data_IF_161127528647
#
_entry.id   IF_161127528647
#
_cell.length_a   1.000
_cell.length_b   1.000
_cell.length_c   1.000
_cell.angle_alpha   90.00
_cell.angle_beta   90.00
_cell.angle_gamma   90.00
#
_symmetry.space_group_name_H-M   'P 1'
#
loop_
_entity.id
_entity.type
_entity.pdbx_description
1 polymer ?
#
# COMPACT_ATOMS: atom_id res chain seq x y z
N UNK A 1 -44.58 -12.43 -8.56
CA UNK A 1 -44.49 -13.54 -9.27
C UNK A 1 -43.32 -13.73 -10.27
N UNK A 2 -42.36 -14.21 -10.02
CA UNK A 2 -41.12 -13.84 -10.91
C UNK A 2 -41.88 -15.24 -12.50
N UNK A 3 -41.91 -14.84 -13.71
CA UNK A 3 -41.84 -15.13 -14.45
C UNK A 3 -41.00 -16.17 -15.17
N UNK A 4 -41.11 -17.58 -14.76
CA UNK A 4 -40.13 -18.73 -15.32
C UNK A 4 -40.29 -18.32 -17.00
N UNK A 5 -38.88 -18.08 -17.41
CA UNK A 5 -38.55 -17.79 -19.02
C UNK A 5 -38.54 -18.92 -19.63
N UNK A 6 -39.75 -20.26 -20.14
CA UNK A 6 -39.51 -21.29 -20.14
C UNK A 6 -38.66 -21.28 -21.63
N UNK A 7 -37.52 -21.70 -22.24
CA UNK A 7 -36.88 -21.25 -23.23
C UNK A 7 -37.40 -22.64 -24.32
N UNK A 8 -37.60 -22.92 -25.15
CA UNK A 8 -37.73 -24.07 -26.18
C UNK A 8 -37.20 -23.76 -27.42
N UNK A 9 -36.16 -24.46 -28.22
CA UNK A 9 -36.43 -24.30 -29.21
C UNK A 9 -37.08 -24.01 -30.22
N UNK A 10 -37.14 -22.98 -31.23
CA UNK A 10 -37.93 -22.51 -31.84
C UNK A 10 -38.03 -23.24 -33.58
N UNK A 11 -37.55 -24.31 -34.08
CA UNK A 11 -37.22 -25.20 -34.49
C UNK A 11 -38.22 -26.14 -34.86
N UNK A 12 -37.90 -27.03 -33.49
CA UNK A 12 -38.89 -28.34 -33.33
C UNK A 12 -39.67 -28.35 -32.20
N UNK A 13 -39.43 -27.05 -31.48
CA UNK A 13 -40.61 -27.09 -30.22
C UNK A 13 -39.82 -27.45 -28.77
N UNK A 14 -38.96 -28.69 -29.08
CA UNK A 14 -38.34 -29.27 -27.74
C UNK A 14 -38.01 -28.35 -26.81
N UNK A 15 -37.69 -28.96 -25.31
CA UNK A 15 -37.30 -28.14 -24.38
C UNK A 15 -36.56 -28.30 -23.91
N UNK A 16 -36.00 -29.99 -24.47
CA UNK A 16 -34.41 -30.56 -24.53
C UNK A 16 -33.20 -30.09 -25.33
N UNK A 17 -32.78 -28.84 -24.75
CA UNK A 17 -31.72 -27.67 -24.71
C UNK A 17 -30.45 -28.42 -23.69
N UNK A 18 -29.27 -28.00 -24.42
CA UNK A 18 -27.57 -28.62 -24.00
C UNK A 18 -27.13 -27.69 -24.04
N UNK A 19 -26.14 -27.65 -23.34
CA UNK A 19 -24.96 -26.27 -23.50
C UNK A 19 -23.46 -27.61 -23.56
N UNK A 20 -23.27 -27.13 -25.07
CA UNK A 20 -21.57 -27.34 -25.46
C UNK A 20 -20.52 -26.59 -24.73
N UNK A 21 -19.86 -27.60 -23.67
CA UNK A 21 -18.70 -27.45 -22.80
C UNK A 21 -17.46 -26.86 -24.21
N UNK A 22 -17.24 -27.80 -24.98
CA UNK A 22 -16.12 -27.08 -25.75
C UNK A 22 -16.46 -26.35 -26.93
N UNK A 23 -17.95 -26.28 -27.02
CA UNK A 23 -18.04 -25.34 -28.35
C UNK A 23 -18.42 -23.77 -27.92
N UNK A 24 -19.28 -23.71 -26.36
CA UNK A 24 -19.81 -22.47 -25.91
C UNK A 24 -21.06 -22.25 -26.41
N UNK A 25 -21.92 -23.29 -27.24
CA UNK A 25 -23.02 -22.87 -28.15
C UNK A 25 -24.10 -23.51 -26.75
N UNK A 26 -25.00 -23.09 -27.42
CA UNK A 26 -26.45 -23.79 -26.25
C UNK A 26 -27.54 -24.36 -27.84
N UNK A 27 -27.11 -25.75 -27.77
CA UNK A 27 -27.92 -26.02 -28.95
C UNK A 27 -29.17 -27.16 -28.53
N UNK A 28 -30.00 -27.55 -29.55
CA UNK A 28 -31.11 -27.99 -29.09
C UNK A 28 -30.74 -29.65 -29.12
N UNK A 29 -30.65 -30.61 -27.88
CA UNK A 29 -30.49 -31.75 -28.34
C UNK A 29 -31.41 -32.87 -29.06
N UNK A 30 -32.46 -32.31 -29.57
CA UNK A 30 -33.32 -32.87 -30.49
C UNK A 30 -33.42 -32.92 -32.12
N UNK A 31 -32.71 -31.61 -32.56
CA UNK A 31 -32.75 -31.17 -33.74
C UNK A 31 -31.48 -30.83 -34.31
N UNK A 32 -30.57 -30.56 -32.98
CA UNK A 32 -28.81 -30.34 -33.27
C UNK A 32 -28.89 -28.82 -33.62
N UNK A 33 -29.93 -27.89 -33.36
CA UNK A 33 -29.91 -26.36 -33.77
C UNK A 33 -29.02 -25.39 -32.78
N UNK A 34 -28.39 -25.15 -32.91
CA UNK A 34 -27.78 -24.37 -32.77
C UNK A 34 -28.41 -22.58 -32.17
N UNK A 35 -29.03 -22.48 -30.59
CA UNK A 35 -29.99 -21.35 -30.94
C UNK A 35 -28.94 -19.99 -30.04
N UNK A 36 -28.16 -20.16 -29.38
CA UNK A 36 -27.46 -18.43 -28.85
C UNK A 36 -25.90 -19.38 -29.05
N UNK A 37 -24.83 -17.86 -29.04
CA UNK A 37 -23.51 -18.52 -28.89
C UNK A 37 -23.31 -17.91 -27.61
N UNK A 38 -22.88 -18.47 -26.51
CA UNK A 38 -22.13 -17.53 -25.68
C UNK A 38 -20.95 -17.38 -25.42
N UNK A 39 -20.61 -17.19 -26.30
CA UNK A 39 -18.67 -16.76 -26.21
C UNK A 39 -19.03 -15.09 -27.23
N UNK A 40 -18.96 -14.08 -25.87
CA UNK A 40 -18.66 -13.28 -26.50
C UNK A 40 -17.46 -12.38 -27.47
N UNK A 41 -17.37 -12.20 -28.16
CA UNK A 41 -15.93 -12.43 -29.27
C UNK A 41 -16.03 -11.00 -29.31
N UNK A 42 -16.70 -10.27 -29.15
CA UNK A 42 -16.36 -8.83 -28.42
C UNK A 42 -15.91 -8.10 -27.28
N UNK A 43 -15.58 -8.96 -26.47
CA UNK A 43 -14.89 -8.33 -25.10
C UNK A 43 -13.68 -7.45 -25.63
N UNK A 44 -14.55 -5.95 -25.86
CA UNK A 44 -14.05 -4.72 -26.06
C UNK A 44 -12.56 -4.27 -24.89
N UNK A 45 -11.34 -4.35 -25.74
CA UNK A 45 -10.20 -3.70 -25.26
C UNK A 45 -10.56 -2.33 -24.02
N UNK A 46 -10.49 -2.73 -23.00
CA UNK A 46 -10.18 -1.72 -22.36
C UNK A 46 -9.28 -0.56 -22.11
N UNK A 47 -9.60 0.09 -23.17
CA UNK A 47 -8.62 1.73 -23.36
C UNK A 47 -8.62 1.94 -21.88
N UNK A 48 -7.20 2.30 -22.04
CA UNK A 48 -6.18 3.03 -20.78
C UNK A 48 -6.85 4.15 -20.31
N UNK A 49 -8.06 5.22 -20.51
CA UNK A 49 -8.26 6.45 -20.95
C UNK A 49 -9.90 6.26 -20.37
N UNK A 50 -10.59 6.28 -19.47
CA UNK A 50 -11.84 6.98 -18.67
C UNK A 50 -11.86 6.86 -17.34
N UNK A 51 -12.12 8.39 -16.80
CA UNK A 51 -11.78 8.93 -15.60
C UNK A 51 -12.87 8.27 -14.69
N UNK A 52 -12.82 8.24 -13.46
CA UNK A 52 -13.97 7.75 -12.55
C UNK A 52 -15.78 8.45 -13.33
N UNK A 53 -16.29 6.81 -12.57
CA UNK A 53 -17.70 6.56 -12.52
C UNK A 53 -17.56 5.38 -11.17
N UNK A 54 -17.17 6.12 -9.98
CA UNK A 54 -17.68 4.99 -9.02
C UNK A 54 -19.04 4.78 -8.81
N UNK A 55 -19.68 3.70 -9.79
CA UNK A 55 -20.72 2.83 -9.11
C UNK A 55 -20.23 1.70 -8.27
N UNK A 56 -20.34 1.84 -6.70
CA UNK A 56 -20.36 1.15 -5.40
C UNK A 56 -21.26 -0.16 -5.36
N UNK A 57 -20.70 -0.98 -6.76
CA UNK A 57 -20.87 -2.69 -6.48
C UNK A 57 -20.35 -3.15 -5.61
N UNK A 58 -20.52 -3.85 -4.32
CA UNK A 58 -20.51 -4.63 -3.43
C UNK A 58 -19.72 -5.81 -4.17
N UNK A 59 -18.27 -5.65 -4.18
CA UNK A 59 -17.57 -6.57 -5.12
C UNK A 59 -17.12 -7.83 -3.74
N UNK A 60 -18.35 -9.03 -3.45
CA UNK A 60 -17.86 -10.45 -3.24
C UNK A 60 -16.42 -10.70 -3.44
N UNK A 61 -15.21 -10.85 -2.96
CA UNK A 61 -14.06 -11.13 -3.34
C UNK A 61 -13.80 -12.56 -3.46
N UNK A 62 -14.04 -13.45 -4.48
CA UNK A 62 -13.66 -14.76 -4.61
C UNK A 62 -12.30 -14.11 -4.81
N UNK A 63 -11.52 -14.11 -3.16
CA UNK A 63 -10.42 -14.44 -3.80
C UNK A 63 -9.95 -15.05 -4.18
N UNK A 64 -9.20 -15.42 -5.41
CA UNK A 64 -8.39 -16.86 -5.38
C UNK A 64 -7.21 -16.78 -5.13
N UNK A 65 -6.65 -17.88 -4.34
CA UNK A 65 -5.73 -17.85 -3.56
C UNK A 65 -4.18 -17.80 -3.91
N UNK A 66 -4.33 -17.99 -5.31
CA UNK A 66 -3.62 -17.75 -6.17
C UNK A 66 -2.73 -15.76 -6.54
N UNK A 67 -3.95 -14.80 -5.78
CA UNK A 67 -4.10 -13.46 -6.14
C UNK A 67 -3.36 -12.72 -4.15
N UNK A 68 -3.95 -13.87 -3.68
CA UNK A 68 -3.01 -13.41 -2.07
C UNK A 68 -1.68 -14.00 -2.10
N UNK A 69 -1.54 -15.03 -2.57
CA UNK A 69 0.06 -15.38 -2.71
C UNK A 69 0.95 -14.91 -3.28
N UNK A 70 0.33 -14.15 -4.55
CA UNK A 70 0.90 -13.00 -5.46
C UNK A 70 1.37 -11.96 -4.48
N UNK A 71 0.20 -11.21 -4.24
CA UNK A 71 0.14 -10.20 -2.93
C UNK A 71 1.12 -10.23 -2.18
N UNK A 72 0.96 -11.37 -1.32
CA UNK A 72 2.30 -12.00 -0.50
C UNK A 72 3.62 -11.78 -0.23
N UNK A 73 3.83 -12.36 -2.08
CA UNK A 73 5.27 -12.56 -2.01
C UNK A 73 5.69 -11.11 -2.32
N UNK A 74 5.06 -10.26 -3.10
CA UNK A 74 5.00 -8.99 -3.64
C UNK A 74 5.98 -8.13 -2.49
N UNK A 75 4.86 -8.88 -1.40
CA UNK A 75 5.16 -7.84 0.35
C UNK A 75 6.42 -8.13 0.76
N UNK A 76 6.70 -8.99 0.73
CA UNK A 76 7.68 -9.71 1.33
C UNK A 76 9.15 -9.68 0.62
N UNK A 77 8.85 -9.81 -0.68
CA UNK A 77 10.10 -9.05 -1.36
C UNK A 77 10.13 -7.52 -1.10
N UNK A 78 9.54 -7.40 -0.85
CA UNK A 78 9.52 -5.78 -0.13
C UNK A 78 10.04 -5.15 1.17
N UNK A 79 10.39 -6.25 1.72
CA UNK A 79 10.92 -6.19 3.25
C UNK A 79 9.99 -6.42 4.28
N UNK A 80 8.41 -6.56 4.24
CA UNK A 80 7.58 -6.66 5.25
C UNK A 80 7.43 -7.51 5.62
N UNK A 81 7.16 -7.85 7.22
CA UNK A 81 7.08 -8.82 7.70
C UNK A 81 6.07 -8.97 8.26
N UNK A 82 5.36 -10.90 8.73
CA UNK A 82 3.93 -10.45 8.69
C UNK A 82 4.32 -11.53 10.10
N UNK A 83 3.78 -10.49 11.77
CA UNK A 83 3.92 -11.87 13.07
C UNK A 83 2.36 -11.53 13.20
N UNK A 84 2.45 -12.36 13.65
CA UNK A 84 0.85 -13.15 13.84
C UNK A 84 1.07 -13.48 15.76
N UNK A 85 0.21 -12.44 16.39
CA UNK A 85 0.02 -12.30 18.14
C UNK A 85 -0.70 -13.70 18.33
N UNK A 86 -0.84 -14.20 19.50
CA UNK A 86 -1.58 -15.41 19.89
C UNK A 86 -2.77 -15.30 19.83
N UNK A 87 -3.60 -13.67 19.47
CA UNK A 87 -5.05 -13.83 19.23
C UNK A 87 -5.63 -13.52 17.90
N UNK A 88 -3.94 -14.10 17.18
CA UNK A 88 -4.48 -14.14 15.86
C UNK A 88 -4.66 -12.64 14.82
N UNK A 89 -3.66 -11.74 15.61
CA UNK A 89 -3.49 -10.55 15.21
C UNK A 89 -3.04 -10.47 13.90
N UNK A 90 -2.55 -9.84 12.74
CA UNK A 90 -1.53 -9.89 11.86
C UNK A 90 -1.04 -8.77 12.25
N UNK A 91 0.24 -8.72 12.63
CA UNK A 91 1.23 -7.57 12.78
C UNK A 91 1.80 -6.90 11.19
N UNK A 92 2.25 -6.18 10.52
CA UNK A 92 2.67 -5.87 9.46
C UNK A 92 3.66 -4.89 10.00
N UNK A 93 5.10 -5.44 9.98
CA UNK A 93 6.43 -4.46 10.32
C UNK A 93 7.38 -4.56 9.13
N UNK A 94 7.86 -3.27 8.88
CA UNK A 94 9.24 -3.46 7.78
C UNK A 94 10.29 -3.71 8.43
N UNK A 95 11.17 -3.77 7.58
CA UNK A 95 12.49 -3.64 8.13
C UNK A 95 12.73 -2.59 8.72
N UNK A 96 12.33 -0.97 8.64
CA UNK A 96 12.61 -0.17 9.07
C UNK A 96 12.01 0.35 10.42
N UNK A 97 10.75 -0.61 10.14
CA UNK A 97 10.07 -0.51 12.10
C UNK A 97 10.78 -1.18 12.84
N UNK A 98 11.13 -2.18 12.62
CA UNK A 98 12.30 -3.15 13.69
C UNK A 98 13.70 -2.26 13.98
N UNK A 99 13.95 -1.51 13.41
CA UNK A 99 15.42 -0.40 12.95
C UNK A 99 14.97 0.83 14.26
N UNK A 100 13.79 1.16 13.80
CA UNK A 100 12.87 2.11 14.61
C UNK A 100 12.63 2.01 16.39
N UNK A 101 12.26 0.55 16.56
CA UNK A 101 12.61 0.15 17.83
C UNK A 101 13.52 0.53 18.56
N UNK A 102 14.57 0.18 17.95
CA UNK A 102 16.19 -0.31 18.53
C UNK A 102 16.34 2.01 18.67
N UNK A 103 16.07 2.59 17.91
CA UNK A 103 16.20 3.94 17.96
C UNK A 103 15.43 4.23 19.03
N UNK A 104 14.04 4.04 19.37
CA UNK A 104 13.02 4.31 20.18
C UNK A 104 13.61 4.38 21.67
N UNK A 105 13.96 3.51 22.09
CA UNK A 105 15.29 3.25 23.40
C UNK A 105 16.47 4.17 23.44
N UNK A 106 16.41 5.35 22.77
CA UNK A 106 17.63 6.37 22.84
C UNK A 106 16.83 7.39 23.21
N UNK A 107 17.02 7.76 24.98
CA UNK A 107 16.71 8.72 25.63
C UNK A 107 17.00 10.06 24.69
N UNK A 108 17.84 10.59 23.61
CA UNK A 108 18.59 11.10 23.30
C UNK A 108 17.63 11.29 21.64
N UNK A 109 17.36 10.25 21.36
CA UNK A 109 16.66 10.62 20.73
C UNK A 109 14.81 10.39 20.52
N UNK A 110 14.22 10.07 21.53
CA UNK A 110 12.93 10.21 22.22
C UNK A 110 13.07 12.17 22.40
N UNK A 111 13.74 13.05 23.12
CA UNK A 111 13.91 13.70 23.04
C UNK A 111 13.72 15.06 21.86
N UNK A 112 14.86 14.39 20.91
CA UNK A 112 14.54 14.76 19.41
C UNK A 112 13.16 14.96 19.09
N UNK A 113 12.73 13.91 18.95
CA UNK A 113 11.32 13.49 18.82
C UNK A 113 10.30 13.86 19.40
N UNK A 114 10.08 14.50 20.26
CA UNK A 114 8.87 14.91 21.42
C UNK A 114 9.12 16.11 21.09
N UNK A 115 10.37 17.04 20.75
CA UNK A 115 10.30 18.50 20.32
C UNK A 115 9.62 18.54 18.78
N UNK A 116 10.26 17.44 17.90
CA UNK A 116 9.15 17.43 16.69
C UNK A 116 7.79 17.29 16.88
N UNK A 117 7.16 17.39 17.72
CA UNK A 117 5.88 17.42 17.32
C UNK A 117 5.39 18.50 17.86
N UNK A 118 5.91 19.80 18.25
CA UNK A 118 5.55 20.89 18.63
C UNK A 118 5.91 21.89 17.12
N UNK A 119 6.29 20.65 15.96
CA UNK A 119 6.47 21.65 14.44
C UNK A 119 5.01 20.49 13.75
N UNK A 120 3.66 21.27 13.36
CA UNK A 120 2.58 20.78 12.58
C UNK A 120 2.94 20.00 11.92
N UNK A 121 3.75 21.52 11.02
CA UNK A 121 4.07 20.63 9.10
C UNK A 121 5.44 19.37 9.18
N UNK A 122 5.96 19.84 10.24
CA UNK A 122 6.61 18.16 10.84
C UNK A 122 6.23 16.99 11.09
N UNK A 123 5.24 17.39 12.12
CA UNK A 123 4.50 16.32 12.74
C UNK A 123 3.53 15.42 11.89
N UNK A 124 3.24 16.34 10.93
CA UNK A 124 1.84 15.92 9.90
C UNK A 124 3.15 14.80 8.88
N UNK A 125 3.72 14.89 8.56
CA UNK A 125 4.73 13.30 7.92
C UNK A 125 4.37 12.15 8.41
N UNK A 126 4.63 11.49 7.19
CA UNK A 126 4.57 9.67 7.77
C UNK A 126 6.23 9.20 9.01
N UNK A 127 5.54 8.60 9.73
CA UNK A 127 5.69 8.21 10.78
C UNK A 127 7.69 8.21 10.84
N UNK A 128 7.63 7.36 9.64
CA UNK A 128 9.52 7.18 8.86
C UNK A 128 9.97 8.11 8.71
N UNK A 129 9.57 9.45 8.02
CA UNK A 129 9.92 10.56 7.84
C UNK A 129 10.43 11.33 9.07
N UNK A 130 8.98 11.30 9.99
CA UNK A 130 9.27 12.39 11.29
C UNK A 130 10.83 11.72 11.96
N UNK A 131 10.57 10.16 11.83
CA UNK A 131 11.68 9.69 12.49
C UNK A 131 13.44 10.26 11.99
N UNK A 132 13.02 9.86 10.86
CA UNK A 132 14.24 10.57 9.84
C UNK A 132 14.78 12.07 10.00
N UNK A 133 13.41 12.90 10.30
CA UNK A 133 14.07 14.19 10.15
C UNK A 133 14.26 14.64 11.92
N UNK A 134 13.80 13.83 13.04
CA UNK A 134 14.33 13.48 14.07
C UNK A 134 16.06 13.19 14.43
N UNK A 135 15.90 12.27 13.86
CA UNK A 135 17.55 11.26 13.93
C UNK A 135 18.37 12.77 12.92
N UNK A 136 18.24 13.33 11.93
CA UNK A 136 18.79 14.29 11.52
C UNK A 136 19.30 15.53 12.25
N UNK A 137 18.20 15.60 12.69
CA UNK A 137 18.24 16.98 13.84
C UNK A 137 19.43 16.83 15.34
N UNK A 138 19.40 15.61 15.78
CA UNK A 138 19.93 14.59 16.26
C UNK A 138 21.67 15.11 16.25
N UNK A 139 21.48 14.75 15.04
CA UNK A 139 23.06 14.40 14.54
C UNK A 139 23.50 15.45 14.66
N UNK A 140 22.76 16.75 14.12
CA UNK A 140 22.84 17.80 13.28
C UNK A 140 23.64 18.80 15.56
N UNK A 141 22.43 18.25 16.04
CA UNK A 141 22.80 18.68 17.49
C UNK A 141 24.42 18.59 18.02
N UNK A 142 24.85 17.25 17.29
CA UNK A 142 26.30 16.49 17.59
C UNK A 142 27.21 17.52 16.65
N UNK A 143 26.96 18.72 16.14
CA UNK A 143 27.59 19.43 14.88
C UNK A 143 28.12 18.85 13.66
N UNK A 144 27.34 17.80 13.39
CA UNK A 144 27.61 16.98 11.82
C UNK A 144 27.35 17.90 10.46
N UNK A 145 28.03 17.66 9.73
CA UNK A 145 27.62 18.62 8.72
C UNK A 145 26.57 17.56 8.16
N UNK A 146 25.82 18.91 7.16
CA UNK A 146 24.01 18.61 6.50
C UNK A 146 24.37 17.38 5.88
N UNK A 147 25.63 16.94 5.19
CA UNK A 147 25.80 15.96 3.96
C UNK A 147 26.00 14.47 5.02
N UNK A 148 26.72 14.86 6.12
CA UNK A 148 27.58 13.89 7.15
C UNK A 148 25.75 13.28 8.01
N UNK A 149 24.98 14.50 8.47
CA UNK A 149 23.58 13.74 8.50
C UNK A 149 22.44 13.37 8.30
N UNK A 150 22.61 13.88 7.06
CA UNK A 150 21.52 12.78 5.72
C UNK A 150 21.87 11.60 5.49
N UNK A 151 23.99 11.31 5.54
CA UNK A 151 24.07 10.10 5.48
C UNK A 151 24.23 9.02 6.49
N UNK A 152 24.01 9.67 7.97
CA UNK A 152 24.14 8.80 8.59
C UNK A 152 22.26 8.03 8.22
N UNK A 153 21.74 9.70 8.53
CA UNK A 153 20.22 9.01 8.66
C UNK A 153 19.76 7.91 7.74
N UNK A 154 20.49 8.12 6.53
CA UNK A 154 20.26 7.48 5.52
C UNK A 154 20.40 5.86 5.78
N UNK A 155 22.08 5.62 6.14
CA UNK A 155 22.64 4.52 6.53
C UNK A 155 21.34 3.66 7.73
N UNK A 156 21.09 4.58 8.76
CA UNK A 156 20.43 3.95 9.61
C UNK A 156 18.80 3.60 9.16
N UNK A 157 17.77 4.37 9.10
CA UNK A 157 16.75 4.55 8.41
C UNK A 157 16.48 3.31 7.37
N UNK A 158 17.70 3.58 6.76
CA UNK A 158 17.26 3.08 4.89
C UNK A 158 16.61 3.71 4.13
N UNK A 159 16.47 5.35 4.90
CA UNK A 159 15.74 6.23 3.33
C UNK A 159 16.40 6.73 2.55
N UNK A 160 15.82 6.98 1.23
CA UNK A 160 16.75 7.39 0.16
C UNK A 160 17.41 9.28 0.85
N UNK A 161 18.34 9.29 0.64
CA UNK A 161 19.36 10.57 0.56
C UNK A 161 18.69 11.55 0.25
N UNK A 162 17.95 11.36 -1.18
CA UNK A 162 17.12 13.12 -2.24
C UNK A 162 16.22 12.82 -1.67
N UNK A 163 15.02 12.04 -1.15
CA UNK A 163 14.27 12.37 -0.54
C UNK A 163 14.47 13.09 0.83
N UNK A 164 14.92 12.68 1.75
CA UNK A 164 15.86 13.41 3.00
C UNK A 164 16.30 14.64 2.64
N UNK A 165 17.06 15.24 1.19
CA UNK A 165 17.28 16.42 0.72
C UNK A 165 16.59 17.51 0.53
N UNK A 166 15.50 16.80 -0.10
CA UNK A 166 14.44 17.43 -0.46
C UNK A 166 13.17 18.05 0.52
N UNK A 167 13.17 16.77 1.75
CA UNK A 167 11.97 17.57 2.97
C UNK A 167 12.92 18.70 3.19
N UNK A 168 13.89 18.67 3.27
CA UNK A 168 15.23 19.27 4.51
C UNK A 168 15.18 20.61 3.32
N UNK A 169 15.18 20.92 2.16
CA UNK A 169 15.32 21.82 1.26
C UNK A 169 14.34 22.62 1.34
N UNK A 170 12.68 22.21 1.15
CA UNK A 170 11.43 22.42 1.18
C UNK A 170 11.09 23.15 2.42
N UNK A 171 11.45 22.79 3.67
CA UNK A 171 11.07 23.12 4.68
C UNK A 171 12.16 23.95 5.74
N UNK A 172 13.14 24.39 4.73
CA UNK A 172 14.26 24.71 6.06
C UNK A 172 14.45 26.19 6.84
N UNK A 173 13.30 27.24 6.76
CA UNK A 173 13.23 27.69 7.78
C UNK A 173 12.82 26.77 8.83
N UNK A 174 11.82 26.02 9.04
CA UNK A 174 11.15 25.58 10.10
C UNK A 174 12.43 24.12 10.78
N UNK A 175 12.98 23.60 9.95
CA UNK A 175 14.19 22.53 10.01
C UNK A 175 15.26 23.54 10.90
N UNK A 176 15.70 24.76 10.49
CA UNK A 176 16.77 25.10 11.26
C UNK A 176 16.13 25.60 12.58
N UNK A 177 14.96 26.07 13.15
CA UNK A 177 14.66 26.17 14.00
C UNK A 177 14.56 25.23 14.83
N UNK A 178 13.91 24.30 14.62
CA UNK A 178 13.85 22.52 15.38
C UNK A 178 15.19 22.31 15.28
N UNK A 179 16.17 22.73 14.57
CA UNK A 179 17.88 22.39 14.49
C UNK A 179 18.51 22.68 15.84
N UNK A 180 17.96 24.36 16.02
CA UNK A 180 18.26 25.43 17.11
C UNK A 180 17.46 24.31 18.13
N UNK A 181 16.30 24.54 18.53
CA UNK A 181 15.59 24.38 19.33
C UNK A 181 16.14 22.87 20.19
N UNK A 182 16.39 21.94 19.48
CA UNK A 182 17.01 20.39 19.50
C UNK A 182 18.21 20.63 20.12
N UNK A 183 19.06 21.51 19.52
CA UNK A 183 20.38 21.59 20.11
C UNK A 183 20.56 22.32 21.78
N UNK A 184 19.62 23.34 22.14
CA UNK A 184 19.71 23.69 23.13
C UNK A 184 19.12 22.79 24.08
N UNK A 185 18.10 21.86 23.72
CA UNK A 185 17.59 20.79 24.93
C UNK A 185 18.57 20.30 25.30
N UNK A 186 19.81 19.74 23.84
CA UNK A 186 20.82 19.25 24.70
C UNK A 186 22.10 19.65 25.36
N UNK A 187 22.15 21.04 25.30
CA UNK A 187 22.93 21.76 26.32
C UNK A 187 22.62 22.39 27.80
N UNK A 188 21.24 22.51 27.68
CA UNK A 188 20.78 22.60 28.93
C UNK A 188 20.19 21.27 29.81
N UNK A 189 20.79 20.21 29.54
CA UNK A 189 20.55 19.05 30.51
C UNK A 189 22.42 18.71 30.70
N UNK A 190 22.80 19.30 30.54
CA UNK A 190 24.10 19.18 31.15
C UNK A 190 24.60 20.29 32.32
#
# INVERSE_FOLDING_TARGET
>A
MKKMINIKCPYCGSHRLAWSNETGYLVCQNCGAVLQSLIDDNAYHIDKSAKDNKTNYFRIYHSSENSIDKKLEKSIKKGKFFEVDLTGKVHISSIIDKKLEKLKNSDKFKLSYEILKNYPILKSRTKRNQYAIALYALYRSYGYSIEKSIMLVSKELGVSKLSLKSIIRKNKNIINKYEIEVRRSFLNKK
#
